data_IF_270361583771
#
_entry.id   IF_270361583771
#
_cell.length_a   1.000
_cell.length_b   1.000
_cell.length_c   1.000
_cell.angle_alpha   90.00
_cell.angle_beta   90.00
_cell.angle_gamma   90.00
#
_symmetry.space_group_name_H-M   'P 1'
#
loop_
_entity.id
_entity.type
_entity.pdbx_description
1 polymer ?
#
# COMPACT_ATOMS: atom_id res chain seq x y z
N UNK A 1 -57.14 14.83 -43.56
CA UNK A 1 -57.04 14.89 -42.17
C UNK A 1 -58.07 16.24 -41.74
N UNK A 2 -59.24 16.36 -41.13
CA UNK A 2 -59.80 16.95 -41.10
C UNK A 2 -59.26 17.53 -39.76
N UNK A 3 -58.79 19.00 -39.84
CA UNK A 3 -58.15 19.56 -38.27
C UNK A 3 -58.98 20.90 -38.52
N UNK A 4 -58.82 21.25 -37.03
CA UNK A 4 -59.89 22.49 -36.48
C UNK A 4 -59.00 23.82 -36.39
N UNK A 5 -59.05 24.56 -36.45
CA UNK A 5 -58.18 25.89 -36.52
C UNK A 5 -57.26 26.14 -35.36
N UNK A 6 -58.04 25.77 -34.04
CA UNK A 6 -57.32 25.72 -32.94
C UNK A 6 -56.37 24.70 -32.71
N UNK A 7 -56.57 23.28 -33.47
CA UNK A 7 -55.30 22.37 -33.93
C UNK A 7 -53.74 22.91 -34.91
N UNK A 8 -54.47 23.57 -35.83
CA UNK A 8 -53.45 24.34 -36.78
C UNK A 8 -52.70 24.87 -35.69
N UNK A 9 -53.44 26.27 -35.09
CA UNK A 9 -52.29 26.52 -34.32
C UNK A 9 -51.32 25.98 -33.35
N UNK A 10 -51.84 25.14 -32.97
CA UNK A 10 -50.97 24.34 -32.03
C UNK A 10 -50.19 23.27 -32.66
N UNK A 11 -50.14 22.81 -33.66
CA UNK A 11 -49.28 22.06 -34.51
C UNK A 11 -48.26 23.08 -34.80
N UNK A 12 -48.30 24.11 -35.65
CA UNK A 12 -47.64 25.49 -36.12
C UNK A 12 -46.76 25.66 -35.05
N UNK A 13 -47.28 26.17 -33.75
CA UNK A 13 -46.90 26.79 -32.49
C UNK A 13 -45.53 25.41 -32.14
N UNK A 14 -45.93 24.31 -31.99
CA UNK A 14 -45.27 23.50 -31.30
C UNK A 14 -44.30 23.27 -32.49
N UNK A 15 -44.37 23.29 -33.92
CA UNK A 15 -43.27 23.19 -35.06
C UNK A 15 -42.04 23.73 -34.74
N UNK A 16 -42.80 25.55 -34.80
CA UNK A 16 -41.65 26.70 -34.68
C UNK A 16 -41.13 26.45 -33.37
N UNK A 17 -41.43 25.78 -32.35
CA UNK A 17 -40.67 25.64 -31.22
C UNK A 17 -39.61 24.73 -30.95
N UNK A 18 -40.50 23.66 -31.52
CA UNK A 18 -39.07 22.47 -31.85
C UNK A 18 -38.35 23.06 -32.87
N UNK A 19 -38.26 23.50 -33.93
CA UNK A 19 -37.20 23.80 -34.75
C UNK A 19 -36.50 25.26 -34.55
N UNK A 20 -36.92 25.68 -33.17
CA UNK A 20 -36.67 26.61 -32.99
C UNK A 20 -35.13 26.11 -32.24
N UNK A 21 -35.71 25.61 -31.15
CA UNK A 21 -34.69 24.89 -30.38
C UNK A 21 -33.62 24.13 -30.89
N UNK A 22 -33.78 23.45 -31.81
CA UNK A 22 -32.80 22.91 -33.11
C UNK A 22 -32.09 23.41 -33.77
N UNK A 23 -32.35 24.45 -34.44
CA UNK A 23 -31.80 25.78 -34.93
C UNK A 23 -30.53 26.26 -33.77
N UNK A 24 -31.13 26.55 -32.90
CA UNK A 24 -30.63 27.44 -31.40
C UNK A 24 -29.46 26.02 -31.14
N UNK A 25 -29.15 24.68 -32.08
CA UNK A 25 -28.13 23.29 -31.17
C UNK A 25 -28.91 22.97 -29.63
N UNK A 26 -29.81 22.88 -29.01
CA UNK A 26 -30.63 22.29 -28.23
C UNK A 26 -30.75 20.66 -28.72
N UNK A 27 -30.50 20.46 -30.30
CA UNK A 27 -30.51 18.97 -30.19
C UNK A 27 -29.39 18.19 -30.01
N UNK A 28 -29.33 17.16 -29.62
CA UNK A 28 -27.93 16.16 -28.85
C UNK A 28 -27.29 16.53 -30.40
N UNK A 29 -26.33 17.03 -30.12
CA UNK A 29 -25.14 16.50 -31.10
C UNK A 29 -24.72 14.78 -30.45
N UNK A 30 -24.05 14.15 -32.01
CA UNK A 30 -23.27 12.75 -31.91
C UNK A 30 -22.52 12.54 -30.85
N UNK A 31 -22.18 12.55 -29.74
CA UNK A 31 -21.58 11.91 -29.31
C UNK A 31 -20.37 11.05 -30.06
N UNK A 32 -19.47 12.08 -29.70
CA UNK A 32 -18.23 11.65 -30.66
C UNK A 32 -17.65 10.48 -29.22
N UNK A 33 -17.54 9.27 -29.23
CA UNK A 33 -16.55 8.26 -28.72
C UNK A 33 -15.56 8.54 -28.93
N UNK A 34 -14.93 9.49 -27.80
CA UNK A 34 -13.27 9.57 -27.65
C UNK A 34 -13.05 8.75 -26.21
N UNK A 35 -11.87 7.67 -26.68
CA UNK A 35 -11.24 7.15 -25.77
C UNK A 35 -10.84 7.82 -24.83
N UNK A 36 -10.92 8.19 -23.42
CA UNK A 36 -9.85 8.97 -22.31
C UNK A 36 -8.13 8.47 -22.76
N UNK A 37 -7.55 9.77 -22.76
CA UNK A 37 -5.75 9.48 -22.68
C UNK A 37 -5.38 8.38 -21.74
N UNK A 38 -4.51 7.52 -22.39
CA UNK A 38 -4.01 6.71 -21.60
C UNK A 38 -3.04 7.25 -20.47
N UNK A 39 -3.67 6.90 -19.13
CA UNK A 39 -3.68 7.62 -17.70
C UNK A 39 -2.08 7.27 -17.61
N UNK A 40 -1.33 6.09 -18.05
CA UNK A 40 0.42 5.74 -17.74
C UNK A 40 1.08 6.83 -18.54
N UNK A 41 0.74 6.59 -19.72
CA UNK A 41 1.69 7.46 -20.90
C UNK A 41 3.00 8.52 -20.20
N UNK A 42 3.03 8.86 -19.47
CA UNK A 42 4.25 9.94 -18.80
C UNK A 42 4.61 9.31 -17.44
N UNK A 43 3.56 8.25 -16.94
CA UNK A 43 4.25 7.67 -15.41
C UNK A 43 5.35 6.54 -15.58
N UNK A 44 6.11 7.16 -14.58
CA UNK A 44 7.41 6.00 -14.18
C UNK A 44 6.89 4.97 -14.42
N UNK A 45 7.77 3.76 -14.80
CA UNK A 45 7.42 2.44 -14.61
C UNK A 45 8.75 1.82 -13.50
N UNK A 46 8.56 1.13 -12.58
CA UNK A 46 9.24 0.24 -11.84
C UNK A 46 8.87 -0.94 -11.30
N UNK A 47 9.90 -2.03 -11.65
CA UNK A 47 9.65 -3.15 -11.49
C UNK A 47 9.67 -3.77 -9.87
N UNK A 48 8.71 -4.78 -9.52
CA UNK A 48 8.66 -5.10 -8.28
C UNK A 48 8.54 -7.01 -8.24
N UNK A 49 8.32 -6.86 -6.47
CA UNK A 49 7.80 -8.61 -6.81
C UNK A 49 6.42 -8.27 -5.76
N UNK A 50 5.35 -8.91 -6.29
CA UNK A 50 3.81 -9.21 -5.24
C UNK A 50 4.68 -9.39 -4.08
N UNK A 51 3.97 -8.62 -2.85
CA UNK A 51 4.17 -8.74 -1.50
C UNK A 51 3.58 -10.10 -0.62
N UNK A 52 2.98 -10.69 -1.32
CA UNK A 52 1.82 -11.85 -0.60
C UNK A 52 2.41 -13.24 -0.50
N UNK A 53 2.16 -14.14 -1.58
CA UNK A 53 2.36 -15.06 -1.52
C UNK A 53 3.94 -15.74 -2.37
N UNK A 54 4.20 -16.85 -1.82
CA UNK A 54 5.51 -17.37 -2.37
C UNK A 54 5.58 -17.82 -4.38
N UNK A 55 4.39 -17.70 -4.65
CA UNK A 55 4.42 -17.45 -6.23
C UNK A 55 5.50 -16.64 -6.89
N UNK A 56 5.73 -15.35 -6.04
CA UNK A 56 6.45 -14.48 -6.46
C UNK A 56 6.12 -13.99 -7.49
N UNK A 57 5.39 -13.37 -8.01
CA UNK A 57 4.57 -12.68 -9.35
C UNK A 57 5.16 -11.38 -9.20
N UNK A 58 5.55 -10.99 -10.84
CA UNK A 58 6.38 -9.72 -10.84
C UNK A 58 5.32 -8.98 -11.57
N UNK A 59 5.67 -7.68 -10.95
CA UNK A 59 4.52 -6.16 -11.20
C UNK A 59 5.44 -5.25 -11.81
N UNK A 60 4.93 -4.20 -12.55
CA UNK A 60 5.22 -3.66 -12.91
C UNK A 60 4.35 -2.02 -11.95
N UNK A 61 4.94 -0.90 -11.24
CA UNK A 61 4.24 0.19 -10.69
C UNK A 61 4.71 1.14 -11.12
N UNK A 62 3.32 2.38 -11.40
CA UNK A 62 3.62 3.43 -12.03
C UNK A 62 3.46 4.78 -10.99
N UNK A 63 4.15 5.61 -10.94
CA UNK A 63 4.82 6.75 -10.32
C UNK A 63 4.58 8.02 -11.16
N UNK A 64 3.46 8.67 -10.35
CA UNK A 64 3.49 10.11 -11.03
C UNK A 64 4.76 10.87 -10.94
N UNK A 65 5.52 11.55 -11.55
CA UNK A 65 6.45 11.80 -11.65
C UNK A 65 7.62 11.24 -12.69
N UNK A 66 9.03 12.23 -13.07
CA UNK A 66 10.13 11.94 -13.52
C UNK A 66 11.48 11.12 -13.19
N UNK A 67 11.08 10.97 -11.80
CA UNK A 67 11.94 10.54 -10.55
C UNK A 67 12.86 12.05 -10.27
N UNK A 68 12.71 13.12 -11.02
CA UNK A 68 12.93 14.57 -10.29
C UNK A 68 12.94 14.49 -8.39
N UNK A 69 14.32 15.28 -8.19
CA UNK A 69 14.42 15.10 -6.75
C UNK A 69 13.31 15.92 -6.38
N UNK A 70 13.07 17.32 -6.80
CA UNK A 70 11.84 18.20 -6.44
C UNK A 70 10.37 17.96 -6.54
N UNK A 71 10.43 16.44 -6.75
CA UNK A 71 8.86 15.45 -7.11
C UNK A 71 8.77 14.56 -6.01
N UNK A 72 7.63 14.16 -5.41
CA UNK A 72 7.93 12.99 -4.21
C UNK A 72 6.65 12.20 -5.25
N UNK A 73 7.84 10.74 -5.94
CA UNK A 73 6.99 9.80 -6.41
C UNK A 73 5.07 9.18 -5.29
N UNK A 74 4.18 9.59 -6.18
CA UNK A 74 2.87 8.83 -5.66
C UNK A 74 2.61 7.83 -6.92
N UNK A 75 2.55 6.18 -6.20
CA UNK A 75 2.35 5.35 -7.07
C UNK A 75 0.56 5.44 -7.31
N UNK A 76 0.02 5.27 -8.63
CA UNK A 76 -0.84 6.00 -9.50
C UNK A 76 -1.33 4.45 -9.96
N UNK A 77 -0.71 3.23 -10.59
CA UNK A 77 -1.22 2.34 -10.60
C UNK A 77 -0.28 1.11 -10.66
N UNK A 78 -0.85 -0.40 -10.47
CA UNK A 78 0.03 -1.43 -10.16
C UNK A 78 -0.31 -2.66 -11.37
N UNK A 79 0.42 -3.60 -12.47
CA UNK A 79 0.17 -4.67 -13.18
C UNK A 79 0.94 -5.42 -12.99
N UNK A 80 0.60 -6.42 -13.38
CA UNK A 80 1.32 -7.77 -13.76
C UNK A 80 2.79 -7.22 -14.82
N UNK A 81 3.83 -7.50 -14.62
CA UNK A 81 5.02 -7.66 -15.41
C UNK A 81 4.45 -8.51 -16.78
N UNK A 82 4.68 -8.61 -17.74
CA UNK A 82 3.80 -9.41 -19.25
C UNK A 82 5.60 -10.23 -19.14
N UNK A 83 6.66 -10.60 -19.09
CA UNK A 83 7.45 -10.37 -19.49
C UNK A 83 7.90 -11.57 -18.12
N UNK A 84 7.76 -11.47 -17.34
CA UNK A 84 7.83 -12.38 -15.88
C UNK A 84 7.55 -13.55 -15.71
N UNK A 85 8.41 -14.92 -15.99
CA UNK A 85 8.41 -16.21 -16.47
C UNK A 85 7.62 -16.72 -15.88
N UNK A 86 6.90 -16.64 -14.70
CA UNK A 86 6.10 -17.07 -13.79
C UNK A 86 4.50 -16.96 -13.94
N UNK A 87 4.34 -15.41 -14.16
CA UNK A 87 2.89 -14.80 -13.87
C UNK A 87 2.45 -14.47 -15.32
N UNK A 88 3.67 -13.99 -16.28
CA UNK A 88 2.98 -13.36 -17.76
C UNK A 88 2.08 -12.47 -17.54
N UNK A 89 2.74 -12.05 -16.54
CA UNK A 89 1.54 -10.48 -16.76
C UNK A 89 0.27 -10.87 -15.72
N UNK A 90 -0.44 -11.91 -15.63
CA UNK A 90 -1.07 -11.88 -14.58
C UNK A 90 -1.28 -11.67 -12.92
N UNK A 91 -2.38 -11.19 -12.69
CA UNK A 91 -2.19 -11.51 -10.78
C UNK A 91 -3.61 -11.81 -10.57
N UNK A 92 -3.90 -12.33 -9.36
CA UNK A 92 -4.57 -12.58 -8.54
C UNK A 92 -5.58 -11.70 -7.78
N UNK A 93 -6.42 -11.37 -7.30
CA UNK A 93 -7.11 -10.56 -6.48
C UNK A 93 -6.44 -9.86 -5.60
N UNK A 94 -5.71 -10.45 -4.69
CA UNK A 94 -4.90 -9.71 -4.11
C UNK A 94 -3.56 -9.07 -4.29
N UNK A 95 -2.78 -9.41 -5.47
CA UNK A 95 -1.84 -8.84 -6.11
C UNK A 95 -2.70 -7.30 -7.31
N UNK A 96 -3.93 -7.77 -7.57
CA UNK A 96 -4.14 -6.54 -8.53
C UNK A 96 -4.62 -5.69 -7.64
N UNK A 97 -4.96 -6.00 -6.17
CA UNK A 97 -5.53 -4.78 -5.40
C UNK A 97 -4.45 -4.13 -4.72
N UNK A 98 -3.16 -4.63 -5.11
CA UNK A 98 -1.76 -3.61 -3.85
C UNK A 98 -1.93 -2.33 -4.28
N UNK A 99 -2.54 -1.55 -5.28
CA UNK A 99 -3.03 0.01 -4.75
C UNK A 99 -3.43 0.35 -3.48
N UNK A 100 -4.50 -0.45 -3.22
CA UNK A 100 -5.18 0.08 -2.68
C UNK A 100 -5.02 -0.54 -1.24
N UNK A 101 -4.21 -1.35 -1.10
CA UNK A 101 -3.45 -1.76 0.36
C UNK A 101 -1.77 -0.63 0.45
N UNK A 102 -1.24 -0.41 -0.55
CA UNK A 102 -0.33 0.59 -0.60
C UNK A 102 -0.64 2.05 -0.17
N UNK A 103 -1.79 2.53 -0.24
CA UNK A 103 -2.67 3.62 -0.12
C UNK A 103 -4.04 3.49 0.98
N UNK A 104 -4.10 2.23 1.08
CA UNK A 104 -4.72 2.15 2.53
C UNK A 104 -5.10 3.44 3.74
N UNK A 105 -6.57 4.09 4.26
CA UNK A 105 -6.45 5.00 4.95
C UNK A 105 -5.97 4.83 6.19
N UNK A 106 -5.32 3.13 6.69
CA UNK A 106 -5.43 2.47 8.21
C UNK A 106 -3.81 2.49 8.13
N UNK A 107 -2.64 2.68 6.67
CA UNK A 107 -1.59 3.22 6.76
C UNK A 107 -0.65 3.84 7.86
N UNK A 108 -0.05 2.79 9.19
CA UNK A 108 1.08 3.71 10.31
C UNK A 108 1.48 5.09 9.56
N UNK A 109 1.53 6.13 10.43
CA UNK A 109 2.25 6.82 9.73
C UNK A 109 3.28 7.74 10.66
N UNK A 110 3.32 7.78 11.84
CA UNK A 110 3.82 8.31 12.92
C UNK A 110 4.27 6.97 13.91
N UNK A 111 5.32 7.05 14.63
CA UNK A 111 5.73 6.09 16.44
C UNK A 111 4.45 6.59 16.83
N UNK A 112 3.79 6.13 17.77
CA UNK A 112 2.76 5.60 18.93
C UNK A 112 3.37 5.21 19.89
N UNK A 113 2.51 5.58 21.14
CA UNK A 113 2.97 5.02 22.25
C UNK A 113 1.57 4.58 22.82
N UNK A 114 1.78 3.54 23.49
CA UNK A 114 0.10 3.43 24.78
C UNK A 114 0.28 3.14 25.98
N UNK A 115 0.29 3.93 26.90
CA UNK A 115 0.71 4.20 28.45
C UNK A 115 0.53 2.98 29.50
N UNK A 116 0.97 2.39 30.39
CA UNK A 116 0.11 1.80 31.05
C UNK A 116 -0.54 2.37 31.72
N UNK A 117 -1.31 1.36 31.84
CA UNK A 117 -3.32 1.16 32.23
C UNK A 117 -3.72 2.72 31.32
N UNK A 118 -3.46 3.12 30.26
CA UNK A 118 -4.20 3.50 29.61
C UNK A 118 -4.85 2.82 27.97
N UNK A 119 -6.06 3.27 27.23
CA UNK A 119 -6.60 2.43 26.07
C UNK A 119 -6.07 3.75 24.73
N UNK A 120 -5.83 4.79 25.19
CA UNK A 120 -5.08 5.58 23.94
C UNK A 120 -3.97 6.01 23.40
N UNK A 121 -3.24 5.76 22.35
CA UNK A 121 -2.60 6.10 21.55
C UNK A 121 -1.68 7.35 21.51
N UNK A 122 -0.76 7.69 21.71
CA UNK A 122 -0.28 8.91 22.16
C UNK A 122 0.83 8.88 20.96
N UNK A 123 0.68 10.23 19.63
CA UNK A 123 2.60 10.31 18.72
C UNK A 123 3.27 10.47 19.53
N UNK A 124 4.28 10.03 18.73
CA UNK A 124 5.51 10.53 19.83
C UNK A 124 6.79 10.57 18.70
N UNK A 125 7.91 10.85 18.40
CA UNK A 125 8.88 10.90 17.93
C UNK A 125 9.82 10.00 17.68
N UNK A 126 10.89 10.04 16.38
CA UNK A 126 11.28 8.29 16.41
C UNK A 126 12.21 8.58 17.06
N UNK A 127 12.81 9.24 17.55
CA UNK A 127 14.63 9.49 18.41
C UNK A 127 13.75 9.10 20.47
N UNK A 128 12.69 9.45 20.23
CA UNK A 128 11.97 9.33 22.28
C UNK A 128 11.25 7.98 21.51
N UNK A 129 11.07 7.37 20.34
CA UNK A 129 10.83 5.67 20.71
C UNK A 129 11.98 5.10 20.80
N UNK A 130 12.81 5.81 19.61
CA UNK A 130 14.25 3.91 19.97
C UNK A 130 14.91 4.85 21.47
N UNK A 131 14.81 5.44 21.85
CA UNK A 131 15.47 5.85 23.40
C UNK A 131 14.49 5.27 24.20
N UNK A 132 13.34 5.25 24.36
CA UNK A 132 12.53 4.26 25.11
C UNK A 132 12.72 2.64 25.40
N UNK A 133 12.75 2.42 23.94
CA UNK A 133 13.07 0.59 23.34
C UNK A 133 14.01 0.66 24.06
N UNK A 134 15.07 0.96 23.48
CA UNK A 134 17.10 0.72 24.08
C UNK A 134 16.88 0.89 25.79
N UNK A 135 16.33 1.71 26.27
CA UNK A 135 16.23 1.61 27.82
C UNK A 135 15.56 0.26 28.53
N UNK A 136 14.44 0.16 27.83
CA UNK A 136 13.82 -0.76 28.40
C UNK A 136 14.51 -2.16 28.19
N UNK A 137 14.77 -2.53 26.52
CA UNK A 137 15.71 -3.79 26.19
C UNK A 137 16.93 -3.97 26.98
N UNK A 138 17.34 -2.96 27.45
CA UNK A 138 19.18 -2.78 28.16
C UNK A 138 18.66 -3.06 29.71
N UNK A 139 17.71 -2.54 30.17
CA UNK A 139 17.24 -2.87 31.50
C UNK A 139 16.78 -4.05 31.88
N UNK A 140 16.27 -5.16 31.26
CA UNK A 140 15.55 -6.20 30.98
C UNK A 140 17.09 -7.23 30.64
N UNK A 141 17.33 -7.08 29.48
CA UNK A 141 18.87 -7.83 29.26
C UNK A 141 19.74 -8.08 30.06
N UNK A 142 20.11 -6.57 31.09
CA UNK A 142 21.44 -6.38 31.95
C UNK A 142 20.53 -6.97 33.40
N UNK A 143 19.46 -7.44 34.01
CA UNK A 143 18.73 -8.08 35.00
C UNK A 143 18.48 -9.72 34.65
N UNK A 144 18.39 -9.92 33.62
CA UNK A 144 17.98 -11.51 32.57
C UNK A 144 19.16 -12.19 31.73
N UNK A 145 20.55 -11.61 31.65
CA UNK A 145 20.83 -12.52 31.11
C UNK A 145 22.02 -13.54 31.57
N UNK A 146 22.20 -14.48 30.58
CA UNK A 146 23.09 -15.90 31.54
C UNK A 146 24.28 -15.90 30.29
N UNK A 147 24.54 -16.06 31.08
CA UNK A 147 26.49 -16.09 30.76
C UNK A 147 26.80 -17.32 30.85
N UNK A 148 26.55 -18.39 31.99
CA UNK A 148 26.71 -19.27 32.14
C UNK A 148 25.35 -20.04 32.56
N UNK A 149 25.16 -21.49 32.33
CA UNK A 149 24.29 -22.43 32.39
C UNK A 149 24.59 -22.88 34.05
N UNK A 150 23.56 -24.07 33.96
CA UNK A 150 23.45 -24.72 36.05
C UNK A 150 24.65 -25.68 35.46
N UNK A 151 24.98 -26.08 34.11
CA UNK A 151 26.54 -26.65 34.51
C UNK A 151 27.59 -25.88 34.38
N UNK A 152 27.74 -24.85 34.17
CA UNK A 152 28.85 -23.46 34.29
C UNK A 152 29.73 -23.65 32.77
N UNK A 153 28.64 -23.86 31.99
CA UNK A 153 28.87 -23.85 30.09
C UNK A 153 28.61 -22.70 30.32
N UNK A 154 29.66 -21.49 29.00
CA UNK A 154 29.42 -20.51 28.43
C UNK A 154 27.94 -20.28 27.37
N UNK A 155 26.92 -19.83 27.93
CA UNK A 155 25.87 -19.70 26.43
C UNK A 155 24.77 -18.71 26.14
N UNK A 156 25.95 -17.01 27.20
CA UNK A 156 26.01 -15.77 27.04
C UNK A 156 24.27 -15.61 26.12
N UNK A 157 23.45 -16.02 26.75
CA UNK A 157 21.81 -16.19 26.30
C UNK A 157 20.71 -14.83 26.91
N UNK A 158 19.60 -14.98 26.31
CA UNK A 158 19.08 -13.67 27.16
C UNK A 158 17.37 -14.28 26.70
N UNK A 159 16.38 -14.95 27.44
CA UNK A 159 15.46 -15.27 27.14
C UNK A 159 13.93 -14.70 27.54
N UNK A 160 14.25 -13.56 28.68
CA UNK A 160 13.08 -12.62 29.20
C UNK A 160 12.52 -12.11 27.99
N UNK A 161 13.18 -11.67 26.81
CA UNK A 161 12.47 -10.94 25.85
C UNK A 161 12.82 -11.73 24.39
N UNK A 162 11.44 -11.77 24.19
CA UNK A 162 11.38 -12.46 21.99
C UNK A 162 11.33 -11.72 20.96
N UNK A 163 11.11 -12.39 20.26
CA UNK A 163 10.72 -11.57 18.98
C UNK A 163 9.90 -12.58 17.69
N UNK A 164 8.92 -11.71 17.29
CA UNK A 164 8.28 -12.69 16.03
C UNK A 164 8.87 -11.96 15.08
N UNK A 165 9.90 -12.20 14.03
CA UNK A 165 10.42 -12.17 12.82
C UNK A 165 9.39 -12.14 11.42
N UNK A 166 9.21 -10.93 10.77
CA UNK A 166 8.79 -10.75 9.13
C UNK A 166 9.09 -11.46 7.89
N UNK A 167 8.29 -12.93 8.04
CA UNK A 167 8.84 -13.48 6.62
C UNK A 167 8.17 -12.24 5.14
N UNK A 168 7.57 -11.57 5.82
CA UNK A 168 7.16 -10.73 4.32
C UNK A 168 7.89 -9.85 4.17
N UNK A 169 9.29 -9.25 4.85
CA UNK A 169 10.39 -8.54 4.80
C UNK A 169 11.25 -8.46 3.61
N UNK A 170 12.25 -8.35 3.06
CA UNK A 170 13.45 -8.30 2.41
C UNK A 170 14.32 -9.09 3.20
N UNK A 171 15.09 -10.43 2.54
CA UNK A 171 16.14 -11.07 3.41
C UNK A 171 16.96 -10.34 3.73
N UNK A 172 17.37 -9.00 3.11
CA UNK A 172 18.39 -7.91 3.97
C UNK A 172 17.85 -6.93 4.73
N UNK A 173 16.54 -6.98 4.90
CA UNK A 173 15.97 -6.65 6.66
C UNK A 173 16.10 -7.80 7.35
N UNK A 174 15.66 -9.51 7.17
CA UNK A 174 15.91 -10.40 8.10
C UNK A 174 17.21 -10.93 8.12
N UNK A 175 18.35 -10.72 7.58
CA UNK A 175 19.75 -10.68 7.57
C UNK A 175 20.32 -9.71 8.84
N UNK A 176 20.09 -8.39 9.06
CA UNK A 176 20.20 -7.44 9.71
C UNK A 176 19.35 -7.85 10.91
N UNK A 177 17.96 -8.05 10.89
CA UNK A 177 17.13 -8.87 12.44
C UNK A 177 17.54 -9.77 13.19
N UNK A 178 18.44 -10.87 12.05
CA UNK A 178 18.78 -11.88 12.92
C UNK A 178 20.48 -11.62 13.64
N UNK A 179 21.15 -10.42 13.09
CA UNK A 179 22.53 -10.13 13.13
C UNK A 179 21.83 -9.59 15.10
N UNK A 180 21.39 -8.33 14.80
CA UNK A 180 20.76 -7.38 15.36
C UNK A 180 20.36 -8.58 17.05
N UNK A 181 19.63 -9.02 16.80
CA UNK A 181 19.02 -9.94 17.92
C UNK A 181 19.86 -11.48 18.53
N UNK A 182 20.51 -11.91 17.48
CA UNK A 182 21.85 -13.11 18.00
C UNK A 182 22.67 -11.90 18.39
N UNK A 183 23.13 -10.93 18.21
CA UNK A 183 24.02 -9.92 18.86
C UNK A 183 23.78 -9.81 20.39
N UNK A 184 22.72 -9.54 20.45
CA UNK A 184 22.39 -9.45 22.38
C UNK A 184 22.19 -10.52 22.74
N UNK A 185 22.15 -12.02 22.20
CA UNK A 185 21.67 -13.27 22.98
C UNK A 185 20.25 -14.00 22.84
N UNK A 186 19.67 -12.95 21.83
CA UNK A 186 18.58 -13.51 22.15
C UNK A 186 18.28 -14.90 21.54
N UNK A 187 17.27 -15.93 22.43
CA UNK A 187 17.15 -17.15 21.83
C UNK A 187 15.74 -17.32 21.64
N UNK A 188 14.45 -16.57 21.77
CA UNK A 188 13.26 -16.67 21.99
C UNK A 188 12.69 -15.61 20.31
N UNK A 189 13.02 -16.68 19.42
CA UNK A 189 13.02 -15.71 18.06
C UNK A 189 12.43 -16.84 17.10
N UNK A 190 11.22 -16.19 16.50
CA UNK A 190 10.99 -17.41 15.43
C UNK A 190 10.08 -16.11 14.66
N UNK A 191 9.56 -16.70 13.22
CA UNK A 191 9.03 -16.38 12.28
C UNK A 191 7.74 -16.83 11.73
N UNK A 192 7.16 -16.87 10.54
CA UNK A 192 6.04 -17.65 10.15
C UNK A 192 5.87 -19.23 9.73
N UNK A 193 7.35 -19.32 9.64
CA UNK A 193 7.64 -20.79 9.11
C UNK A 193 7.21 -21.66 10.62
N UNK A 194 7.02 -21.42 11.72
CA UNK A 194 6.81 -21.99 13.18
C UNK A 194 5.47 -22.31 13.15
N UNK A 195 4.50 -21.20 12.70
CA UNK A 195 3.24 -21.45 12.87
C UNK A 195 2.28 -22.10 11.38
#
# INVERSE_FOLDING_TARGET
MDMNRRQFFRVSGAGLAASSLVALGFSPTAALAETRHFKLARATETRNTCPYCSVGCGIIMYGLGDRAKNVVTDIIHIEGDPDHPVNRGTLCPKGAGLLDFVHSPLRLKYPEVREPGTDAWKRISWDEAMSRIAKLLKEDRDANFVANNADGKVVNRWTSTGMLCASASSNESGYITHKAMRSMGMLVFDNQARV
#
